data_IF_669715572546
#
_entry.id   IF_669715572546
#
_cell.length_a   1.000
_cell.length_b   1.000
_cell.length_c   1.000
_cell.angle_alpha   90.00
_cell.angle_beta   90.00
_cell.angle_gamma   90.00
#
_symmetry.space_group_name_H-M   'P 1'
#
loop_
_entity.id
_entity.type
_entity.pdbx_description
1 polymer ?
#
# COMPACT_ATOMS: atom_id res chain seq x y z
N UNK A 1 37.00 -11.40 -34.84
CA UNK A 1 35.31 -12.01 -34.63
C UNK A 1 34.90 -11.48 -33.17
N UNK A 2 34.18 -10.83 -32.83
CA UNK A 2 33.86 -10.49 -31.80
C UNK A 2 32.64 -10.35 -31.72
N UNK A 3 32.00 -11.44 -31.64
CA UNK A 3 30.59 -11.09 -31.23
C UNK A 3 30.26 -12.41 -30.31
N UNK A 4 29.78 -11.87 -29.49
CA UNK A 4 28.62 -12.27 -28.03
C UNK A 4 29.23 -12.53 -26.10
N UNK A 5 29.23 -10.84 -26.16
CA UNK A 5 29.84 -10.68 -24.55
C UNK A 5 28.29 -9.33 -24.59
N UNK A 6 27.54 -9.66 -25.04
CA UNK A 6 25.75 -8.56 -25.03
C UNK A 6 24.92 -9.42 -24.41
N UNK A 7 24.82 -9.67 -23.52
CA UNK A 7 23.70 -10.45 -22.99
C UNK A 7 23.19 -10.92 -21.69
N UNK A 8 24.24 -9.91 -20.49
CA UNK A 8 24.07 -10.07 -19.50
C UNK A 8 23.30 -9.21 -18.58
N UNK A 9 22.65 -8.17 -19.34
CA UNK A 9 22.11 -6.74 -18.82
C UNK A 9 21.20 -6.58 -18.79
N UNK A 10 19.95 -7.40 -19.13
CA UNK A 10 18.76 -7.87 -18.84
C UNK A 10 17.58 -8.17 -17.71
N UNK A 11 18.10 -8.33 -17.02
CA UNK A 11 17.49 -9.36 -15.57
C UNK A 11 17.51 -8.63 -14.29
N UNK A 12 18.40 -7.56 -13.86
CA UNK A 12 18.03 -7.09 -12.53
C UNK A 12 16.54 -5.95 -12.57
N UNK A 13 15.96 -5.57 -13.09
CA UNK A 13 15.06 -4.41 -12.97
C UNK A 13 13.79 -4.72 -12.83
N UNK A 14 13.47 -6.02 -11.93
CA UNK A 14 12.07 -6.59 -11.96
C UNK A 14 11.84 -6.47 -10.66
N UNK A 15 13.26 -6.94 -9.80
CA UNK A 15 13.03 -6.89 -8.10
C UNK A 15 12.25 -5.99 -7.19
N UNK A 16 12.68 -4.47 -8.21
CA UNK A 16 12.22 -3.39 -7.76
C UNK A 16 10.64 -3.00 -7.73
N UNK A 17 9.77 -3.70 -8.90
CA UNK A 17 8.43 -4.04 -8.82
C UNK A 17 7.25 -4.14 -7.19
N UNK A 18 8.48 -4.84 -6.64
CA UNK A 18 7.66 -5.34 -5.52
C UNK A 18 8.01 -4.52 -4.01
N UNK A 19 8.66 -3.32 -4.52
CA UNK A 19 8.88 -2.75 -3.15
C UNK A 19 7.24 -1.67 -3.20
N UNK A 20 6.35 -2.37 -2.90
CA UNK A 20 5.37 -2.28 -2.43
C UNK A 20 5.51 -0.64 -1.61
N UNK A 21 5.03 0.44 -2.54
CA UNK A 21 4.64 1.77 -1.46
C UNK A 21 4.74 1.34 0.03
N UNK A 22 5.74 2.07 0.59
CA UNK A 22 5.79 2.45 1.92
C UNK A 22 4.82 3.07 2.24
N UNK A 23 3.49 2.29 3.21
CA UNK A 23 2.04 2.51 3.28
C UNK A 23 2.46 3.42 4.61
N UNK A 24 2.77 4.86 3.87
CA UNK A 24 2.36 5.86 5.50
C UNK A 24 1.50 5.67 6.33
N UNK A 25 1.92 4.99 7.18
CA UNK A 25 0.75 4.61 8.40
C UNK A 25 -0.16 6.29 8.62
N UNK A 26 -1.59 6.28 8.21
CA UNK A 26 -1.95 7.15 8.30
C UNK A 26 -2.25 7.39 10.18
N UNK A 27 -2.82 9.13 10.24
CA UNK A 27 -2.77 9.54 11.55
C UNK A 27 -4.54 8.58 12.49
N UNK A 28 -5.39 8.78 11.66
CA UNK A 28 -6.33 8.16 11.94
C UNK A 28 -7.41 7.46 10.69
N UNK A 29 -8.39 6.10 10.98
CA UNK A 29 -9.01 5.28 10.38
C UNK A 29 -9.48 5.98 8.91
N UNK A 30 -9.97 7.16 8.85
CA UNK A 30 -10.25 7.93 8.13
C UNK A 30 -9.83 8.18 7.07
N UNK A 31 -8.06 9.05 7.12
CA UNK A 31 -7.45 9.40 6.29
C UNK A 31 -6.75 8.23 5.72
N UNK A 32 -6.70 6.76 6.34
CA UNK A 32 -6.11 5.83 6.20
C UNK A 32 -6.50 5.46 4.73
N UNK A 33 -7.81 5.83 4.20
CA UNK A 33 -8.67 5.70 3.38
C UNK A 33 -9.10 6.89 2.37
N UNK A 34 -9.17 7.83 2.80
CA UNK A 34 -9.36 8.92 1.91
C UNK A 34 -8.92 10.15 2.26
N UNK A 35 -7.63 10.25 2.22
CA UNK A 35 -6.50 10.74 2.38
C UNK A 35 -5.97 11.15 1.17
N UNK A 36 -4.58 11.48 0.57
CA UNK A 36 -4.31 12.21 -0.56
C UNK A 36 -4.08 10.49 -1.83
N UNK A 37 -5.21 9.51 -1.33
CA UNK A 37 -4.64 7.98 -2.26
C UNK A 37 -5.78 7.99 -2.33
N UNK A 38 -6.76 7.47 -3.83
CA UNK A 38 -7.88 7.29 -3.91
C UNK A 38 -8.31 5.81 -3.67
N UNK A 39 -8.44 5.55 -2.38
CA UNK A 39 -8.59 4.46 -2.07
C UNK A 39 -10.23 3.91 -2.20
N UNK A 40 -10.52 2.67 -2.48
CA UNK A 40 -12.23 2.09 -2.65
C UNK A 40 -11.83 0.64 -1.78
N UNK A 41 -13.41 0.69 -1.34
CA UNK A 41 -13.36 -0.60 -0.48
C UNK A 41 -12.29 -2.21 -1.00
N UNK A 42 -11.94 -2.85 0.27
CA UNK A 42 -11.12 -3.96 -0.01
C UNK A 42 -9.85 -3.76 -0.47
N UNK A 43 -9.52 -2.02 -0.33
CA UNK A 43 -7.96 -1.52 -0.36
C UNK A 43 -7.13 -1.61 0.95
N UNK A 44 -5.76 -2.64 0.57
CA UNK A 44 -5.17 -2.49 2.32
C UNK A 44 -4.78 -0.98 2.72
N UNK A 45 -4.66 -0.85 3.73
CA UNK A 45 -4.98 0.41 4.29
C UNK A 45 -4.08 -0.24 5.76
N UNK A 46 -3.55 0.86 6.61
CA UNK A 46 -2.65 1.07 7.56
C UNK A 46 -2.56 2.42 8.58
N UNK A 47 -3.33 2.40 9.58
CA UNK A 47 -3.05 3.79 10.73
C UNK A 47 -3.12 3.75 11.81
N UNK A 48 -2.72 4.36 12.57
CA UNK A 48 -2.02 4.16 14.12
C UNK A 48 -2.65 5.28 14.76
N UNK A 49 -3.70 4.71 15.81
CA UNK A 49 -4.22 5.23 16.74
C UNK A 49 -3.42 5.67 18.42
N UNK A 50 -4.55 5.69 19.03
CA UNK A 50 -3.85 5.60 20.64
C UNK A 50 -3.46 4.00 20.98
N UNK A 51 -4.33 3.20 20.44
CA UNK A 51 -3.74 1.50 20.93
C UNK A 51 -2.89 1.05 19.98
N UNK A 52 -2.39 1.78 18.93
CA UNK A 52 -1.04 0.86 18.61
C UNK A 52 -1.19 1.34 16.77
N UNK A 53 -0.14 0.92 16.08
CA UNK A 53 -0.25 0.75 14.47
C UNK A 53 -1.41 -0.24 13.80
N UNK A 54 -1.65 -0.54 13.24
CA UNK A 54 -3.21 -1.45 12.39
C UNK A 54 -2.19 -1.88 11.07
N UNK A 55 -1.60 -2.44 11.07
CA UNK A 55 -0.90 -2.51 9.31
C UNK A 55 -1.53 -3.36 8.19
N UNK A 56 -2.79 -4.35 8.95
CA UNK A 56 -3.37 -5.61 7.94
C UNK A 56 -4.76 -5.20 8.48
N UNK A 57 -5.38 -3.81 8.12
CA UNK A 57 -6.84 -3.37 7.72
C UNK A 57 -7.04 -3.21 6.43
N UNK A 58 -8.19 -2.98 6.30
CA UNK A 58 -8.84 -2.83 4.74
C UNK A 58 -9.60 -1.83 5.40
N UNK A 59 -10.09 -0.86 3.42
CA UNK A 59 -10.96 0.06 3.73
C UNK A 59 -12.35 -0.89 3.52
N UNK A 60 -13.69 -0.33 4.59
CA UNK A 60 -14.62 -0.77 4.73
C UNK A 60 -15.87 1.06 4.79
N UNK A 61 -17.11 0.46 4.35
CA UNK A 61 -17.33 1.53 4.68
C UNK A 61 -18.45 1.04 5.89
N UNK A 62 -18.67 2.62 6.33
CA UNK A 62 -19.76 2.25 8.25
C UNK A 62 -20.63 2.56 7.64
N UNK A 63 -21.62 2.37 9.06
CA UNK A 63 -22.88 2.80 8.70
C UNK A 63 -23.29 3.78 7.88
N UNK A 64 -22.61 5.19 8.44
CA UNK A 64 -22.90 6.16 7.81
C UNK A 64 -22.43 6.57 6.41
N UNK A 65 -22.02 5.45 5.36
CA UNK A 65 -21.45 5.63 4.22
C UNK A 65 -19.71 6.27 3.92
N UNK A 66 -18.95 6.63 5.19
CA UNK A 66 -17.78 7.24 5.36
C UNK A 66 -16.95 5.72 4.86
N UNK A 67 -16.20 5.88 3.94
CA UNK A 67 -15.03 4.58 3.64
C UNK A 67 -13.79 4.68 4.86
N UNK A 68 -13.71 3.86 5.78
CA UNK A 68 -12.90 3.84 7.12
C UNK A 68 -12.04 2.45 6.64
N UNK A 69 -10.80 2.61 7.29
CA UNK A 69 -9.57 1.60 7.58
C UNK A 69 -10.46 0.12 8.58
N UNK A 70 -10.47 -0.62 8.71
CA UNK A 70 -11.13 -1.48 9.45
C UNK A 70 -10.14 -2.68 9.87
N UNK A 71 -9.21 -2.62 10.90
CA UNK A 71 -8.47 -3.93 10.83
C UNK A 71 -9.58 -5.45 10.90
N UNK A 72 -8.63 -6.12 10.12
CA UNK A 72 -9.13 -7.71 9.90
C UNK A 72 -9.50 -8.41 11.55
#
# INVERSE_FOLDING_TARGET
MMFQTKLTAMALAAVFLFAGQASAIAANPVDACNGSNHYSVGHSCAFQDSQGTHGFAACQNNSCGVLVCVPN
#
